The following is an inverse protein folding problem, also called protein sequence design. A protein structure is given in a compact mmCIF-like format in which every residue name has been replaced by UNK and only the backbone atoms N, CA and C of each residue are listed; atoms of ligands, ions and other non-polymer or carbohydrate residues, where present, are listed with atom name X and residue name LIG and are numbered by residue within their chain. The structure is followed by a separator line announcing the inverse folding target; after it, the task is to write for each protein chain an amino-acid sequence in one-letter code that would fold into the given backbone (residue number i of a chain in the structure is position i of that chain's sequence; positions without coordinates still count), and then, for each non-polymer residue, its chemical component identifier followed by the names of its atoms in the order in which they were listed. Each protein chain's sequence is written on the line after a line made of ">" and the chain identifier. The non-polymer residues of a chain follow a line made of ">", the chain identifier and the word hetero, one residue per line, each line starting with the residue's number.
data_IF_634422620479
#
_entry.id   IF_634422620479
#
_cell.length_a   1.000
_cell.length_b   1.000
_cell.length_c   1.000
_cell.angle_alpha   90.00
_cell.angle_beta   90.00
_cell.angle_gamma   90.00
#
_symmetry.space_group_name_H-M   'P 1'
#
loop_
_entity.id
_entity.type
_entity.pdbx_description
1 polymer ?
#
# COMPACT_ATOMS: atom_id res chain seq x y z
N UNK A 1 75.38 -53.75 -20.76
CA UNK A 1 75.67 -52.89 -20.35
C UNK A 1 74.76 -51.12 -21.48
N UNK A 2 74.67 -50.42 -20.92
CA UNK A 2 74.55 -48.97 -21.79
C UNK A 2 73.21 -49.22 -22.08
N UNK A 3 72.56 -48.54 -21.54
CA UNK A 3 70.87 -48.21 -21.46
C UNK A 3 71.06 -46.96 -21.66
N UNK A 4 70.50 -46.01 -23.21
CA UNK A 4 69.99 -44.81 -22.94
C UNK A 4 68.78 -44.76 -23.25
N UNK A 5 68.57 -43.68 -22.19
CA UNK A 5 67.30 -42.84 -22.05
C UNK A 5 67.02 -42.48 -22.77
N UNK A 6 66.03 -41.97 -23.55
CA UNK A 6 65.18 -40.86 -24.25
C UNK A 6 64.14 -40.40 -23.68
N UNK A 7 64.45 -38.98 -23.97
CA UNK A 7 63.69 -37.90 -23.07
C UNK A 7 62.28 -38.34 -23.94
N UNK A 8 61.15 -38.26 -23.13
CA UNK A 8 59.44 -37.61 -23.87
C UNK A 8 59.08 -36.48 -23.49
N UNK A 9 59.18 -35.83 -24.98
CA UNK A 9 58.46 -34.26 -24.54
C UNK A 9 57.36 -34.09 -24.18
N UNK A 10 56.98 -33.60 -22.83
CA UNK A 10 55.61 -33.35 -23.03
C UNK A 10 55.51 -32.39 -23.64
N UNK A 11 54.25 -31.95 -24.30
CA UNK A 11 53.25 -31.04 -24.92
C UNK A 11 52.00 -30.87 -24.59
N UNK A 12 52.48 -29.56 -23.39
CA UNK A 12 51.48 -28.56 -22.55
C UNK A 12 50.44 -28.59 -23.98
N UNK A 13 49.31 -28.90 -24.03
CA UNK A 13 47.93 -28.57 -24.37
C UNK A 13 47.55 -27.59 -23.88
N UNK A 14 47.27 -26.62 -24.03
CA UNK A 14 46.90 -25.34 -23.66
C UNK A 14 45.71 -25.33 -24.49
N UNK A 15 44.42 -25.90 -23.27
CA UNK A 15 43.17 -25.58 -23.50
C UNK A 15 42.86 -24.60 -23.96
N UNK A 16 42.37 -23.81 -24.68
CA UNK A 16 41.86 -22.63 -24.92
C UNK A 16 40.11 -22.36 -24.79
N UNK A 17 39.76 -22.22 -23.31
CA UNK A 17 38.98 -21.75 -22.83
C UNK A 17 38.18 -20.65 -23.55
N UNK A 18 37.07 -20.97 -24.48
CA UNK A 18 36.46 -20.25 -25.19
C UNK A 18 35.81 -18.76 -24.32
N UNK A 19 35.54 -17.63 -24.30
CA UNK A 19 35.04 -16.56 -23.09
C UNK A 19 33.72 -16.14 -23.67
N UNK A 20 32.95 -17.55 -24.20
CA UNK A 20 31.66 -17.16 -24.48
C UNK A 20 30.45 -17.55 -24.41
N UNK A 21 30.72 -18.78 -23.36
CA UNK A 21 29.88 -19.37 -22.68
C UNK A 21 29.06 -18.41 -21.11
N UNK A 22 29.54 -17.49 -21.14
CA UNK A 22 28.56 -16.64 -20.39
C UNK A 22 27.32 -16.07 -21.07
N UNK A 23 26.34 -17.32 -20.62
CA UNK A 23 25.08 -17.03 -20.51
C UNK A 23 24.74 -15.87 -19.61
N UNK A 24 24.04 -15.04 -20.55
CA UNK A 24 22.96 -13.73 -19.61
C UNK A 24 22.48 -14.78 -18.95
N UNK A 25 22.97 -14.38 -17.52
CA UNK A 25 21.73 -14.83 -16.24
C UNK A 25 20.56 -14.08 -16.57
N UNK A 26 19.48 -15.25 -16.87
CA UNK A 26 18.47 -14.98 -16.84
C UNK A 26 17.75 -13.82 -16.22
N UNK A 27 17.58 -12.51 -16.39
CA UNK A 27 16.89 -11.96 -15.45
C UNK A 27 15.83 -11.84 -14.75
N UNK A 28 15.56 -12.68 -13.70
CA UNK A 28 14.92 -13.37 -13.19
C UNK A 28 13.34 -12.46 -13.00
N UNK A 29 12.66 -13.49 -13.21
CA UNK A 29 10.91 -12.55 -13.53
C UNK A 29 10.58 -12.31 -12.32
N UNK A 30 9.91 -11.53 -11.60
CA UNK A 30 9.48 -11.17 -10.85
C UNK A 30 8.34 -10.64 -10.71
N UNK A 31 6.96 -10.82 -9.96
CA UNK A 31 6.13 -10.31 -9.47
C UNK A 31 5.78 -10.20 -8.21
N UNK A 32 5.69 -8.36 -8.15
CA UNK A 32 5.58 -7.99 -7.06
C UNK A 32 4.40 -7.67 -6.80
N UNK A 33 3.61 -8.21 -5.39
CA UNK A 33 1.93 -7.57 -4.42
C UNK A 33 2.12 -6.91 -3.26
N UNK A 34 1.00 -6.34 -3.38
CA UNK A 34 0.92 -5.23 -2.03
C UNK A 34 -0.29 -6.08 -1.90
N UNK A 35 -0.35 -6.22 -0.25
CA UNK A 35 -1.61 -6.83 0.27
C UNK A 35 -2.27 -5.04 1.11
N UNK A 36 -3.69 -5.22 0.84
CA UNK A 36 -4.59 -3.84 0.95
C UNK A 36 -5.63 -4.53 2.01
N UNK A 37 -5.96 -3.46 2.47
CA UNK A 37 -7.53 -3.56 3.03
C UNK A 37 -7.73 -3.53 4.79
N UNK A 38 -8.30 -3.70 5.15
CA UNK A 38 -8.22 -2.78 6.73
C UNK A 38 -8.03 -3.85 7.45
N UNK A 39 -7.96 -3.81 8.85
CA UNK A 39 -7.19 -4.63 9.83
C UNK A 39 -8.24 -5.55 9.98
N UNK A 40 -7.65 -6.90 10.32
CA UNK A 40 -8.41 -8.09 10.47
C UNK A 40 -9.32 -8.89 9.24
N UNK A 41 -9.24 -8.32 8.17
CA UNK A 41 -9.89 -9.23 6.79
C UNK A 41 -8.70 -10.67 6.10
N UNK A 42 -8.04 -10.51 7.38
CA UNK A 42 -6.68 -12.08 6.63
C UNK A 42 -5.64 -11.49 5.94
N UNK A 43 -5.12 -10.11 5.56
CA UNK A 43 -3.65 -9.92 4.73
C UNK A 43 -2.78 -10.77 4.94
N UNK A 44 -2.10 -10.95 6.31
CA UNK A 44 -1.33 -11.44 6.63
C UNK A 44 -1.23 -13.30 6.18
N UNK A 45 -2.58 -13.44 6.70
CA UNK A 45 -3.06 -14.76 6.62
C UNK A 45 -2.72 -15.36 4.47
N UNK A 46 -3.10 -14.03 4.10
CA UNK A 46 -3.42 -14.33 2.50
C UNK A 46 -2.12 -14.31 2.35
N UNK A 47 -1.14 -13.26 2.60
CA UNK A 47 0.59 -13.54 2.70
C UNK A 47 1.04 -14.49 2.46
N UNK A 48 0.93 -15.54 3.72
CA UNK A 48 1.41 -16.38 4.68
C UNK A 48 0.47 -17.49 3.58
N UNK A 49 -0.27 -17.54 3.38
CA UNK A 49 -1.05 -19.21 2.27
C UNK A 49 0.10 -18.97 0.60
N UNK A 50 -0.23 -17.10 0.41
CA UNK A 50 0.78 -17.22 -1.20
C UNK A 50 1.91 -17.82 -1.09
N UNK A 51 2.90 -17.23 0.22
CA UNK A 51 4.10 -18.04 0.20
C UNK A 51 4.71 -19.02 0.23
N UNK A 52 3.53 -19.96 1.11
CA UNK A 52 3.68 -21.19 1.16
C UNK A 52 3.75 -21.88 2.57
N UNK A 53 4.43 -20.61 3.68
CA UNK A 53 5.05 -20.99 5.09
C UNK A 53 4.44 -19.64 5.36
N UNK A 54 4.42 -19.45 7.34
CA UNK A 54 4.37 -18.54 7.93
C UNK A 54 4.88 -17.70 8.05
N UNK A 55 5.47 -17.03 7.35
CA UNK A 55 6.68 -15.46 7.54
C UNK A 55 5.32 -13.87 8.16
N UNK A 56 4.42 -13.74 8.34
CA UNK A 56 3.91 -12.91 8.43
C UNK A 56 3.17 -13.71 9.76
N UNK A 57 3.20 -12.28 10.82
CA UNK A 57 2.42 -12.75 11.82
C UNK A 57 1.27 -12.81 11.88
N UNK A 58 0.45 -14.03 12.16
CA UNK A 58 -1.35 -13.76 11.64
C UNK A 58 -1.74 -14.60 12.65
N UNK A 59 -2.74 -14.29 13.59
CA UNK A 59 -3.64 -14.17 14.87
C UNK A 59 -4.80 -13.92 15.07
N UNK A 60 -5.50 -14.22 15.66
CA UNK A 60 -7.08 -13.73 16.16
C UNK A 60 -6.71 -12.46 17.34
N UNK A 61 -6.22 -11.17 17.39
CA UNK A 61 -6.52 -10.59 18.51
C UNK A 61 -7.17 -9.28 18.23
N UNK A 62 -7.43 -8.71 19.19
CA UNK A 62 -8.25 -7.52 19.63
C UNK A 62 -7.82 -6.39 18.99
N UNK A 63 -6.17 -6.65 19.26
CA UNK A 63 -5.60 -5.52 18.52
C UNK A 63 -5.05 -5.26 16.96
N UNK A 64 -4.49 -4.71 16.43
CA UNK A 64 -3.80 -4.84 14.92
C UNK A 64 -2.29 -5.79 15.50
N UNK A 65 -2.29 -6.82 15.12
CA UNK A 65 -1.13 -7.56 14.86
C UNK A 65 0.27 -7.12 14.12
N UNK A 66 -0.03 -6.48 13.00
CA UNK A 66 0.81 -6.26 11.92
C UNK A 66 0.85 -4.73 12.43
N UNK A 67 2.08 -3.99 12.67
CA UNK A 67 2.67 -3.06 12.50
C UNK A 67 3.82 -2.15 11.90
N UNK A 68 4.21 -3.24 10.91
CA UNK A 68 4.76 -2.28 10.17
C UNK A 68 5.06 -3.37 8.76
N UNK A 69 5.49 -2.70 7.62
CA UNK A 69 5.38 -3.29 6.53
C UNK A 69 6.71 -4.51 6.41
N UNK A 70 6.14 -5.31 5.58
CA UNK A 70 7.02 -6.81 6.03
C UNK A 70 7.09 -7.44 4.48
N UNK A 71 8.54 -7.96 3.89
CA UNK A 71 8.37 -8.77 2.67
C UNK A 71 8.71 -10.24 2.64
N UNK A 72 8.31 -10.93 1.84
CA UNK A 72 8.46 -12.15 1.90
C UNK A 72 8.54 -12.51 0.53
N UNK A 73 9.33 -13.67 0.21
CA UNK A 73 9.18 -14.41 -1.53
C UNK A 73 9.20 -15.72 -1.74
N UNK A 74 8.57 -16.61 -2.57
CA UNK A 74 8.73 -17.73 -2.94
C UNK A 74 8.90 -17.91 -4.52
N UNK A 75 9.13 -18.74 -5.07
CA UNK A 75 9.07 -19.35 -6.29
C UNK A 75 8.24 -19.88 -6.61
N UNK A 76 7.61 -19.57 -8.05
CA UNK A 76 6.46 -20.07 -8.42
C UNK A 76 6.49 -20.09 -9.75
N UNK A 77 6.55 -21.43 -10.42
CA UNK A 77 6.13 -21.66 -12.11
C UNK A 77 7.48 -20.64 -13.10
N UNK A 78 8.31 -20.47 -12.62
CA UNK A 78 9.47 -19.26 -13.30
C UNK A 78 9.74 -17.93 -12.51
N UNK A 79 8.61 -17.42 -11.98
CA UNK A 79 8.39 -15.98 -10.99
C UNK A 79 9.18 -16.34 -9.69
N UNK A 80 10.00 -15.30 -9.72
CA UNK A 80 10.09 -15.05 -8.23
C UNK A 80 8.72 -13.65 -7.45
N UNK A 81 7.74 -14.72 -6.64
CA UNK A 81 6.86 -13.78 -5.69
C UNK A 81 6.90 -13.15 -4.87
N UNK A 82 7.08 -11.94 -4.59
CA UNK A 82 7.26 -10.74 -3.83
C UNK A 82 6.29 -10.46 -3.89
N UNK A 83 6.30 -10.25 -1.89
CA UNK A 83 4.58 -10.37 -1.08
C UNK A 83 5.19 -9.40 -0.05
N UNK A 84 4.39 -8.28 -0.26
CA UNK A 84 4.55 -6.68 1.06
C UNK A 84 3.01 -7.26 1.48
N UNK A 85 3.48 -7.87 3.07
CA UNK A 85 2.45 -7.44 4.25
C UNK A 85 2.65 -5.38 4.76
N UNK A 86 1.18 -5.57 4.99
CA UNK A 86 1.26 -4.02 5.45
C UNK A 86 0.23 -4.29 6.33
N UNK A 87 0.37 -2.73 7.38
CA UNK A 87 -0.20 -2.67 8.35
C UNK A 87 -1.51 -1.99 7.92
N UNK A 88 -3.03 -1.58 8.89
CA UNK A 88 -3.62 -0.71 8.50
C UNK A 88 -3.21 0.55 8.02
N UNK A 89 -3.37 0.90 6.70
CA UNK A 89 -2.35 2.14 6.14
C UNK A 89 -3.70 2.70 4.70
N UNK A 90 -4.43 2.10 5.40
CA UNK A 90 -5.42 3.01 4.18
C UNK A 90 -6.49 3.16 4.52
N UNK A 91 -7.46 3.02 5.54
CA UNK A 91 -8.56 3.69 6.11
C UNK A 91 -7.86 4.80 7.23
N UNK A 92 -8.96 5.57 8.03
CA UNK A 92 -8.67 6.99 8.46
C UNK A 92 -7.96 6.48 9.53
N UNK A 93 -8.54 5.53 10.27
CA UNK A 93 -7.75 4.95 11.25
C UNK A 93 -6.44 4.70 11.44
N UNK A 94 -5.89 3.87 10.20
CA UNK A 94 -4.18 3.89 10.11
C UNK A 94 -3.68 5.20 9.55
N UNK A 95 -4.22 5.96 9.00
CA UNK A 95 -3.46 7.03 8.57
C UNK A 95 -2.98 8.14 10.02
N UNK A 96 -4.23 8.10 10.89
CA UNK A 96 -4.09 8.61 11.70
C UNK A 96 -2.72 8.12 12.94
N UNK A 97 -2.59 6.35 12.69
CA UNK A 97 -1.21 5.94 13.07
C UNK A 97 -0.16 5.96 12.66
N UNK A 98 -0.15 6.82 11.09
CA UNK A 98 1.03 7.35 10.74
C UNK A 98 1.35 8.49 10.31
N UNK A 99 1.36 9.40 11.03
CA UNK A 99 0.91 11.14 10.54
C UNK A 99 2.06 11.53 9.72
N UNK A 100 3.57 10.77 10.39
CA UNK A 100 4.36 11.16 9.68
C UNK A 100 5.19 10.37 7.94
N UNK A 101 3.75 9.40 8.10
CA UNK A 101 3.86 8.95 6.51
C UNK A 101 5.06 7.79 6.61
N UNK A 102 5.66 7.30 7.51
CA UNK A 102 6.91 5.87 7.59
C UNK A 102 6.22 4.76 7.05
N UNK A 103 5.21 4.27 7.77
CA UNK A 103 4.76 3.51 7.46
C UNK A 103 5.01 3.40 5.40
N UNK A 104 3.76 4.29 5.39
CA UNK A 104 3.30 4.10 3.91
C UNK A 104 4.63 4.60 2.74
N UNK A 105 5.86 5.25 3.11
CA UNK A 105 7.24 5.08 2.82
C UNK A 105 7.88 4.45 2.88
N UNK A 106 7.74 2.91 3.64
CA UNK A 106 8.38 1.99 3.76
C UNK A 106 7.59 1.19 2.81
N UNK A 107 6.16 1.02 2.67
CA UNK A 107 5.26 0.07 1.95
C UNK A 107 6.07 0.17 0.59
N UNK A 108 6.00 1.68 0.12
CA UNK A 108 6.49 1.99 -1.13
C UNK A 108 8.41 1.15 -1.75
N UNK A 109 9.10 1.42 -0.35
CA UNK A 109 10.53 0.81 -0.48
C UNK A 109 10.58 -0.50 -0.83
N UNK A 110 9.76 -1.37 0.21
CA UNK A 110 9.90 -2.37 0.09
C UNK A 110 9.19 -3.04 -1.35
N UNK A 111 8.19 -2.43 -2.31
CA UNK A 111 7.67 -3.15 -3.15
C UNK A 111 8.28 -2.03 -4.52
N UNK A 112 9.31 -1.18 -4.07
CA UNK A 112 9.79 -0.72 -5.54
C UNK A 112 10.75 -1.78 -6.50
N UNK A 113 10.50 -1.33 -8.17
CA UNK A 113 10.18 -0.28 -8.47
C UNK A 113 8.28 0.06 -8.72
N UNK A 114 8.00 -0.96 -7.93
CA UNK A 114 5.95 -0.92 -8.00
C UNK A 114 5.65 -2.27 -7.84
N UNK A 115 4.81 -2.10 -7.60
CA UNK A 115 3.82 -3.24 -7.45
C UNK A 115 3.36 -3.82 -9.08
N UNK A 116 3.49 -5.37 -9.37
CA UNK A 116 2.60 -6.16 -10.59
C UNK A 116 0.85 -5.83 -10.50
N UNK A 117 1.05 -6.03 -8.96
CA UNK A 117 -0.50 -6.20 -8.55
C UNK A 117 -1.25 -5.73 -7.29
N UNK A 118 -1.84 -4.74 -7.15
CA UNK A 118 -2.58 -4.49 -5.17
C UNK A 118 -3.87 -6.12 -5.02
N UNK A 119 -3.68 -6.48 -4.13
CA UNK A 119 -4.36 -7.34 -3.54
C UNK A 119 -5.65 -6.82 -2.54
N UNK A 120 -6.50 -6.83 -2.92
CA UNK A 120 -7.62 -5.70 -2.32
C UNK A 120 -8.40 -7.20 -1.29
N UNK A 121 -8.20 -7.45 -0.22
CA UNK A 121 -8.13 -8.30 1.11
C UNK A 121 -9.46 -7.31 1.45
N UNK A 122 -10.56 -8.37 1.51
CA UNK A 122 -12.04 -8.62 2.12
C UNK A 122 -12.25 -10.06 2.86
N UNK A 123 -13.38 -9.86 3.57
CA UNK A 123 -14.12 -11.32 3.76
C UNK A 123 -15.25 -11.23 3.07
N UNK A 124 -15.44 -12.37 2.59
CA UNK A 124 -16.69 -12.87 2.21
C UNK A 124 -18.01 -13.01 3.07
N UNK A 125 -18.90 -12.07 2.53
CA UNK A 125 -20.37 -11.86 3.39
C UNK A 125 -20.10 -10.61 4.25
N UNK A 126 -18.80 -10.09 4.23
CA UNK A 126 -18.97 -9.03 4.86
C UNK A 126 -18.13 -7.81 4.36
N UNK A 127 -18.59 -7.16 3.23
CA UNK A 127 -17.70 -6.16 2.67
C UNK A 127 -18.64 -4.66 3.82
N UNK A 128 -17.51 -3.78 4.09
CA UNK A 128 -18.30 -3.15 5.41
C UNK A 128 -18.17 -1.72 4.84
N UNK A 129 -18.26 -0.53 4.81
CA UNK A 129 -17.66 1.08 4.78
C UNK A 129 -16.40 1.21 5.42
N UNK A 130 -15.49 0.09 5.84
CA UNK A 130 -14.47 0.49 6.78
C UNK A 130 -13.75 -0.43 4.82
N UNK A 131 -13.82 -1.22 4.77
CA UNK A 131 -13.41 -2.20 3.60
C UNK A 131 -13.69 -0.94 2.32
N UNK A 132 -14.74 -0.10 2.29
CA UNK A 132 -14.88 0.97 1.39
C UNK A 132 -13.86 1.75 1.43
N UNK A 133 -13.81 2.47 2.41
CA UNK A 133 -13.02 3.43 2.94
C UNK A 133 -11.57 2.97 2.27
N UNK A 134 -10.93 1.44 2.86
CA UNK A 134 -9.66 1.22 2.33
C UNK A 134 -9.57 1.05 1.12
N UNK A 135 -10.28 1.05 0.06
CA UNK A 135 -10.11 0.93 -1.28
C UNK A 135 -10.22 2.38 -1.50
N UNK A 136 -10.58 3.54 -1.15
CA UNK A 136 -10.66 4.52 -1.31
C UNK A 136 -9.33 5.16 -0.84
N UNK A 137 -8.92 5.13 0.27
CA UNK A 137 -7.00 5.52 0.81
C UNK A 137 -6.37 4.58 -0.01
N UNK A 138 -6.52 3.64 -0.76
CA UNK A 138 -5.69 2.89 -1.81
C UNK A 138 -5.50 3.94 -2.96
N UNK A 139 -6.52 4.62 -3.81
CA UNK A 139 -6.87 4.98 -4.84
C UNK A 139 -6.14 6.60 -4.08
N UNK A 140 -6.18 7.16 -2.84
CA UNK A 140 -5.14 8.13 -2.53
C UNK A 140 -4.22 8.09 -2.75
N UNK A 141 -3.55 7.17 -1.92
CA UNK A 141 -2.39 7.05 -1.65
C UNK A 141 -1.71 6.59 -3.58
N UNK A 142 -2.16 6.13 -4.19
CA UNK A 142 -1.04 5.54 -5.49
C UNK A 142 -2.01 6.21 -6.57
N UNK A 143 -2.94 6.83 -6.52
CA UNK A 143 -3.72 7.55 -7.25
C UNK A 143 -4.70 6.20 -7.70
N UNK A 144 -5.76 7.24 -8.74
CA UNK A 144 -6.96 6.61 -9.27
C UNK A 144 -6.75 5.40 -10.35
N UNK A 145 -5.37 5.56 -10.72
CA UNK A 145 -5.32 4.14 -11.88
C UNK A 145 -4.93 3.45 -10.98
N UNK A 146 -4.40 3.20 -10.16
CA UNK A 146 -4.13 1.92 -9.26
C UNK A 146 -4.98 0.80 -9.67
N UNK A 147 -6.21 0.89 -9.39
CA UNK A 147 -7.56 -0.18 -9.27
C UNK A 147 -7.25 -1.15 -10.64
N UNK A 148 -6.85 -0.53 -11.58
CA UNK A 148 -6.54 -1.32 -13.21
C UNK A 148 -5.84 -1.96 -12.73
N UNK A 149 -4.44 -2.04 -11.79
CA UNK A 149 -3.62 -3.23 -11.21
C UNK A 149 -3.96 -4.43 -10.22
N UNK A 150 -5.25 -4.22 -9.71
CA UNK A 150 -5.85 -4.57 -8.59
C UNK A 150 -6.88 -5.75 -8.73
N UNK A 151 -6.59 -6.30 -7.69
CA UNK A 151 -7.64 -7.82 -7.78
C UNK A 151 -8.24 -7.75 -6.27
N UNK A 152 -9.59 -7.87 -6.54
CA UNK A 152 -9.97 -8.73 -4.94
C UNK A 152 -9.79 -9.55 -4.43
N UNK A 153 -9.38 -9.75 -3.31
CA UNK A 153 -9.06 -11.45 -2.46
C UNK A 153 -9.92 -11.78 -1.63
N UNK A 154 -11.40 -12.13 -1.84
CA UNK A 154 -11.74 -12.56 -0.56
C UNK A 154 -11.26 -13.90 0.42
N UNK A 155 -11.76 -13.61 1.77
CA UNK A 155 -11.16 -14.48 2.79
C UNK A 155 -11.99 -15.23 2.93
N UNK A 156 -12.03 -16.63 3.28
CA UNK A 156 -13.03 -17.30 3.70
C UNK A 156 -13.48 -17.94 2.39
N UNK A 157 -13.06 -18.14 1.72
CA UNK A 157 -13.45 -19.05 0.49
C UNK A 157 -14.57 -20.68 1.05
N UNK A 158 -14.78 -20.37 1.96
CA UNK A 158 -14.91 -22.19 2.86
C UNK A 158 -16.48 -21.37 3.32
N UNK A 159 -16.86 -20.14 3.15
CA UNK A 159 -18.01 -19.53 3.25
C UNK A 159 -18.77 -19.66 2.02
N UNK A 160 -18.44 -19.93 0.68
CA UNK A 160 -19.34 -20.38 -0.57
C UNK A 160 -19.99 -21.60 -0.46
N UNK A 161 -19.74 -22.66 0.52
CA UNK A 161 -20.58 -23.90 0.45
C UNK A 161 -20.16 -24.45 -1.09
N UNK A 162 -19.33 -24.45 -1.88
CA UNK A 162 -19.19 -25.13 -2.78
C UNK A 162 -19.61 -24.16 -4.30
N UNK A 163 -20.63 -23.02 -3.60
CA UNK A 163 -21.16 -22.09 -4.27
C UNK A 163 -19.72 -21.37 -5.79
N UNK A 164 -20.36 -20.57 -6.46
CA UNK A 164 -19.54 -19.73 -7.51
C UNK A 164 -18.94 -18.28 -6.79
N UNK A 165 -17.48 -18.08 -6.73
CA UNK A 165 -17.36 -16.37 -6.33
C UNK A 165 -17.75 -15.75 -6.95
N UNK A 166 -18.13 -15.50 -9.26
CA UNK A 166 -18.68 -14.74 -9.39
C UNK A 166 -20.42 -14.77 -9.90
N UNK A 167 -20.98 -15.74 -9.15
CA UNK A 167 -22.14 -15.44 -9.13
C UNK A 167 -22.51 -14.89 -7.48
N UNK A 168 -21.36 -14.80 -6.37
CA UNK A 168 -21.66 -14.31 -5.25
C UNK A 168 -21.79 -12.76 -5.83
N UNK A 169 -20.96 -12.18 -6.30
CA UNK A 169 -20.24 -11.20 -6.61
C UNK A 169 -21.73 -10.21 -7.66
N UNK A 170 -22.11 -11.07 -8.40
CA UNK A 170 -23.26 -10.56 -9.32
C UNK A 170 -24.57 -10.79 -8.84
N UNK A 171 -25.03 -11.48 -7.61
CA UNK A 171 -26.17 -11.50 -6.86
C UNK A 171 -25.94 -10.71 -5.64
N UNK A 172 -24.61 -10.29 -5.18
CA UNK A 172 -24.69 -8.96 -3.79
C UNK A 172 -25.73 -7.93 -4.60
N UNK A 173 -26.19 -7.21 -3.40
CA UNK A 173 -26.95 -6.11 -3.37
C UNK A 173 -26.20 -4.76 -2.70
N UNK A 174 -24.44 -5.40 -2.42
CA UNK A 174 -23.65 -4.46 -2.12
C UNK A 174 -23.20 -3.48 -3.18
N UNK A 175 -24.04 -2.34 -3.48
CA UNK A 175 -23.41 -1.38 -4.49
C UNK A 175 -21.80 -1.23 -4.69
N UNK A 176 -21.35 -0.73 -3.52
CA UNK A 176 -20.18 -0.41 -3.07
C UNK A 176 -18.81 -1.29 -3.38
N UNK A 177 -19.35 -2.85 -3.05
CA UNK A 177 -18.59 -3.90 -3.54
C UNK A 177 -18.53 -4.27 -5.19
N UNK A 178 -19.89 -3.82 -6.01
CA UNK A 178 -20.09 -4.25 -7.22
C UNK A 178 -19.09 -3.15 -7.65
N UNK A 179 -19.11 -2.03 -7.53
CA UNK A 179 -18.26 -0.99 -7.74
C UNK A 179 -17.14 -0.92 -8.01
N UNK A 180 -16.53 -1.66 -6.56
CA UNK A 180 -14.94 -1.53 -6.32
C UNK A 180 -14.41 -2.94 -7.60
N UNK A 181 -15.60 -4.00 -7.65
CA UNK A 181 -15.29 -5.31 -8.71
C UNK A 181 -14.77 -5.07 -9.67
N UNK A 182 -15.88 -3.78 -10.27
CA UNK A 182 -15.66 -3.17 -11.73
C UNK A 182 -14.68 -2.30 -12.21
N UNK A 183 -14.20 -1.26 -10.85
CA UNK A 183 -12.99 -0.78 -10.90
C UNK A 183 -11.98 -1.44 -11.56
N UNK A 184 -11.75 -2.65 -10.60
CA UNK A 184 -10.69 -3.72 -10.78
C UNK A 184 -10.67 -4.91 -12.16
N UNK A 185 -11.65 -4.35 -13.33
CA UNK A 185 -11.94 -4.71 -14.32
C UNK A 185 -12.50 -6.21 -14.04
N UNK A 186 -12.94 -6.54 -13.07
CA UNK A 186 -14.05 -7.88 -12.92
C UNK A 186 -12.90 -8.86 -11.84
N UNK A 187 -11.82 -8.36 -11.82
CA UNK A 187 -10.92 -9.47 -11.31
C UNK A 187 -10.82 -9.92 -9.59
N UNK A 188 -11.19 -10.99 -9.70
CA UNK A 188 -11.59 -11.71 -7.70
C UNK A 188 -11.30 -12.93 -8.17
N UNK A 189 -10.78 -13.06 -6.12
CA UNK A 189 -10.33 -14.15 -5.81
C UNK A 189 -10.43 -14.96 -4.81
N UNK A 190 -10.61 -15.59 -4.50
CA UNK A 190 -11.13 -16.41 -3.34
C UNK A 190 -10.42 -17.28 -2.48
N UNK A 191 -9.81 -17.14 -1.10
CA UNK A 191 -8.79 -18.07 -0.39
C UNK A 191 -9.69 -18.67 0.64
N UNK A 192 -9.00 -19.66 0.86
CA UNK A 192 -9.18 -19.82 2.22
C UNK A 192 -8.19 -20.26 3.14
N UNK A 193 -7.41 -18.98 4.25
CA UNK A 193 -6.27 -19.15 4.64
C UNK A 193 -6.03 -20.35 5.72
N UNK A 194 -6.81 -21.55 6.09
CA UNK A 194 -7.04 -22.56 6.68
C UNK A 194 -6.37 -23.54 5.68
N UNK A 195 -6.65 -23.08 4.29
CA UNK A 195 -6.14 -24.26 3.29
C UNK A 195 -4.88 -24.95 3.69
N UNK A 196 -4.19 -26.10 3.45
CA UNK A 196 -3.31 -26.85 3.33
C UNK A 196 -3.31 -27.72 2.25
N UNK A 197 -1.68 -27.60 2.01
CA UNK A 197 -1.17 -28.67 0.96
C UNK A 197 -1.70 -28.72 -0.76
N UNK A 198 -2.23 -29.13 -1.02
CA UNK A 198 -2.53 -29.22 -2.48
C UNK A 198 -3.48 -28.31 -2.47
N UNK A 199 -4.94 -28.29 -1.52
CA UNK A 199 -5.90 -27.61 -1.68
C UNK A 199 -5.47 -25.85 -1.56
N UNK A 200 -4.24 -25.38 -0.71
CA UNK A 200 -3.78 -24.15 -0.66
C UNK A 200 -3.04 -23.82 -2.07
N UNK A 201 -2.53 -24.77 -2.15
CA UNK A 201 -1.75 -24.70 -3.48
C UNK A 201 -2.53 -24.21 -4.58
N UNK A 202 -3.43 -25.17 -5.14
CA UNK A 202 -4.41 -24.82 -6.04
C UNK A 202 -5.02 -23.62 -5.87
N UNK A 203 -5.36 -22.86 -4.80
CA UNK A 203 -6.31 -22.15 -4.58
C UNK A 203 -5.26 -20.92 -4.60
N UNK A 204 -4.27 -20.97 -3.97
CA UNK A 204 -2.88 -19.66 -4.54
C UNK A 204 -2.66 -19.70 -6.43
N UNK A 205 -2.44 -21.26 -6.97
CA UNK A 205 -2.31 -21.11 -8.12
C UNK A 205 -3.15 -20.50 -8.98
N UNK A 206 -4.60 -20.42 -9.17
CA UNK A 206 -5.58 -19.31 -9.57
C UNK A 206 -5.35 -18.23 -9.35
N UNK A 207 -4.71 -17.71 -8.58
CA UNK A 207 -4.44 -16.04 -7.59
C UNK A 207 -3.31 -15.56 -8.83
N UNK A 208 -2.46 -16.79 -8.53
CA UNK A 208 -1.11 -16.51 -9.25
C UNK A 208 -1.14 -16.62 -10.44
N UNK A 209 -1.62 -17.14 -11.52
CA UNK A 209 -2.37 -16.73 -12.27
C UNK A 209 -3.23 -15.65 -13.25
N UNK A 210 -3.74 -15.62 -12.05
CA UNK A 210 -4.98 -14.11 -12.64
C UNK A 210 -4.21 -12.98 -12.56
N UNK A 211 -2.70 -12.68 -11.64
CA UNK A 211 -1.69 -11.71 -11.46
C UNK A 211 -0.54 -11.79 -12.57
N UNK A 212 -0.36 -13.24 -13.31
CA UNK A 212 0.61 -13.30 -14.29
C UNK A 212 -0.28 -12.51 -15.36
N UNK A 213 -1.32 -13.03 -15.86
CA UNK A 213 -2.38 -12.64 -16.78
C UNK A 213 -2.34 -10.67 -16.68
N UNK A 214 -2.52 -10.36 -15.45
CA UNK A 214 -2.45 -8.77 -15.13
C UNK A 214 -1.29 -8.66 -15.49
N UNK A 215 -0.09 -9.06 -15.08
CA UNK A 215 0.98 -8.26 -15.35
C UNK A 215 1.85 -8.41 -16.82
N UNK A 216 0.86 -9.43 -17.61
CA UNK A 216 1.28 -9.38 -18.95
C UNK A 216 0.72 -8.52 -20.10
N UNK A 217 -0.60 -8.02 -19.41
CA UNK A 217 -1.48 -7.31 -19.79
C UNK A 217 -1.36 -5.61 -19.96
N UNK A 218 -0.07 -5.47 -19.16
CA UNK A 218 0.91 -4.71 -19.40
C UNK A 218 2.39 -4.82 -19.40
N UNK A 219 2.99 -5.63 -20.16
CA UNK A 219 4.06 -5.94 -20.89
C UNK A 219 4.90 -5.90 -19.53
N UNK A 220 4.48 -6.86 -18.82
CA UNK A 220 5.64 -7.14 -17.51
C UNK A 220 6.06 -6.20 -16.69
N UNK A 221 5.45 -4.45 -17.10
CA UNK A 221 5.85 -3.67 -16.50
C UNK A 221 5.00 -3.53 -15.46
N UNK A 222 5.74 -2.67 -13.78
CA UNK A 222 4.79 -2.40 -12.27
C UNK A 222 4.11 -1.48 -12.65
N UNK A 223 3.20 -1.00 -11.77
CA UNK A 223 2.32 -0.20 -11.55
C UNK A 223 3.75 1.47 -11.58
N UNK A 224 4.24 2.43 -11.57
CA UNK A 224 4.54 3.07 -11.43
C UNK A 224 4.25 4.58 -10.70
N UNK A 225 4.73 5.60 -10.23
CA UNK A 225 4.02 7.02 -10.11
C UNK A 225 5.31 7.85 -10.03
N UNK A 226 5.72 9.24 -9.47
CA UNK A 226 6.49 10.22 -8.97
C UNK A 226 7.22 9.68 -7.58
N UNK A 227 6.39 8.68 -6.96
CA UNK A 227 7.16 8.13 -5.51
C UNK A 227 7.82 7.16 -5.79
N UNK A 228 7.54 6.15 -6.36
CA UNK A 228 7.91 5.13 -6.96
C UNK A 228 9.52 4.83 -7.63
N UNK A 229 9.36 6.20 -8.39
CA UNK A 229 10.35 6.64 -9.48
C UNK A 229 11.66 7.52 -8.45
N UNK A 230 10.89 8.59 -7.73
CA UNK A 230 11.64 8.52 -6.65
C UNK A 230 13.11 7.64 -5.71
N UNK A 231 12.27 6.74 -5.09
CA UNK A 231 12.10 5.59 -4.03
C UNK A 231 13.30 4.86 -5.27
N UNK A 232 13.53 4.29 -6.79
CA UNK A 232 13.87 3.41 -6.95
C UNK A 232 15.30 3.68 -7.75
N UNK A 233 15.01 5.79 -7.57
CA UNK A 233 16.32 6.67 -8.09
C UNK A 233 17.57 6.37 -6.92
N UNK A 234 16.46 6.60 -6.00
CA UNK A 234 17.57 6.29 -4.28
C UNK A 234 17.85 4.86 -3.73
N UNK A 235 17.76 3.80 -4.99
CA UNK A 235 17.96 2.75 -4.09
C UNK A 235 19.03 2.39 -3.88
N UNK A 236 20.01 3.04 -4.11
CA UNK A 236 22.28 2.80 -3.91
C UNK A 236 22.07 4.05 -2.30
N UNK A 237 21.07 4.82 -2.06
CA UNK A 237 21.65 5.62 -1.32
C UNK A 237 21.35 4.78 0.56
N UNK A 238 21.07 5.52 1.45
CA UNK A 238 21.27 5.07 2.85
C UNK A 238 19.88 5.42 2.82
N UNK A 239 19.39 3.56 3.50
CA UNK A 239 17.90 3.54 3.38
C UNK A 239 17.13 4.43 4.42
N UNK A 240 17.98 4.85 5.10
CA UNK A 240 17.08 6.00 6.24
C UNK A 240 16.70 7.14 5.28
N UNK A 241 17.79 8.19 4.67
CA UNK A 241 17.83 9.25 4.33
C UNK A 241 16.52 9.21 2.87
N UNK A 242 16.52 7.83 2.45
CA UNK A 242 15.30 7.69 1.43
C UNK A 242 14.16 7.81 1.62
N UNK A 243 14.03 6.80 2.93
CA UNK A 243 12.85 6.85 3.95
C UNK A 243 11.98 8.36 4.05
N UNK A 244 12.88 8.93 4.17
CA UNK A 244 12.75 10.34 4.67
C UNK A 244 12.00 11.07 4.30
N UNK A 245 12.76 11.25 2.81
CA UNK A 245 12.54 11.51 1.50
C UNK A 245 11.70 11.38 0.95
N UNK A 246 11.39 10.03 0.93
CA UNK A 246 9.85 9.15 0.85
C UNK A 246 8.81 9.86 1.18
N UNK A 247 9.06 10.04 2.74
CA UNK A 247 7.88 10.27 3.21
C UNK A 247 7.28 11.64 3.31
N UNK A 248 8.15 12.07 3.33
CA UNK A 248 8.37 13.88 3.28
C UNK A 248 7.29 14.22 2.11
N UNK A 249 7.70 13.47 1.03
CA UNK A 249 7.16 13.05 -0.10
C UNK A 249 5.43 12.87 -0.38
N UNK A 250 5.05 12.13 0.47
CA UNK A 250 4.18 11.04 0.75
C UNK A 250 3.10 12.24 1.39
N UNK A 251 3.83 12.79 2.40
CA UNK A 251 2.80 13.65 3.33
C UNK A 251 2.63 15.49 2.53
N UNK A 252 3.53 15.61 1.77
CA UNK A 252 3.05 16.37 1.02
C UNK A 252 1.79 16.34 -0.15
N UNK A 253 2.24 15.27 -0.93
CA UNK A 253 0.60 14.57 -1.58
C UNK A 253 -0.55 14.60 -0.83
N UNK A 254 -0.29 14.33 0.77
CA UNK A 254 -1.73 14.10 1.92
C UNK A 254 -2.08 15.56 1.73
N UNK A 255 -1.21 16.56 2.29
CA UNK A 255 -1.44 17.94 2.55
C UNK A 255 -2.15 18.42 1.07
N UNK A 256 -1.89 18.52 0.48
CA UNK A 256 -2.55 18.69 -1.72
C UNK A 256 -3.71 18.13 -1.18
N UNK A 257 -4.24 17.03 -0.79
CA UNK A 257 -5.70 16.16 -1.62
C UNK A 257 -6.74 16.25 -0.07
N UNK A 258 -6.02 16.56 0.66
CA UNK A 258 -7.22 16.48 2.24
C UNK A 258 -7.52 17.82 2.85
N UNK A 259 -6.30 18.16 3.24
CA UNK A 259 -6.54 19.62 4.18
C UNK A 259 -6.30 20.56 3.44
N UNK A 260 -6.26 20.95 2.37
CA UNK A 260 -6.91 22.28 1.78
C UNK A 260 -8.14 22.17 1.81
N UNK A 261 -9.40 21.59 2.04
CA UNK A 261 -10.85 21.59 1.74
C UNK A 261 -11.13 22.00 3.48
N UNK A 262 -10.47 21.16 4.61
CA UNK A 262 -10.73 21.33 5.57
C UNK A 262 -10.38 22.50 6.21
N UNK A 263 -8.93 22.91 5.83
CA UNK A 263 -8.31 23.94 6.16
C UNK A 263 -8.66 25.56 5.48
N UNK A 264 -9.17 25.97 4.09
CA UNK A 264 -9.74 26.58 3.25
C UNK A 264 -11.06 26.84 3.99
N UNK A 265 -11.85 26.28 4.88
CA UNK A 265 -13.23 26.32 5.75
C UNK A 265 -12.49 26.76 7.08
N UNK A 266 -11.43 26.63 7.57
CA UNK A 266 -11.02 27.25 9.00
C UNK A 266 -10.39 28.57 8.40
N UNK A 267 -9.71 28.73 7.44
CA UNK A 267 -9.18 29.78 6.92
C UNK A 267 -10.09 30.88 6.30
N UNK A 268 -11.13 30.67 5.82
CA UNK A 268 -12.39 31.78 5.82
C UNK A 268 -13.01 32.12 6.97
N UNK A 269 -12.96 31.02 7.87
CA UNK A 269 -13.43 31.68 9.11
C UNK A 269 -11.99 32.65 10.31
N UNK A 270 -11.11 32.43 9.79
CA UNK A 270 -10.12 33.59 10.42
C UNK A 270 -10.18 34.76 9.66
N UNK A 271 -10.30 34.86 8.35
CA UNK A 271 -10.44 35.87 7.36
C UNK A 271 -11.78 36.18 8.15
N UNK A 272 -13.06 36.02 8.10
CA UNK A 272 -13.85 36.46 8.52
C UNK A 272 -13.73 37.17 9.69
N UNK A 273 -13.13 36.28 10.79
CA UNK A 273 -13.15 36.53 11.83
C UNK A 273 -12.31 38.30 11.78
N UNK A 274 -11.26 38.05 11.21
CA UNK A 274 -9.78 39.51 11.02
C UNK A 274 -10.80 40.56 10.81
N UNK A 275 -11.97 40.19 9.87
CA UNK A 275 -12.41 41.26 8.95
C UNK A 275 -13.60 42.16 9.82
N UNK A 276 -14.13 41.37 10.87
CA UNK A 276 -15.42 41.47 12.08
C UNK A 276 -14.50 42.32 13.17
N UNK A 277 -13.14 41.95 13.40
CA UNK A 277 -12.86 43.03 14.89
C UNK A 277 -12.67 43.68 14.89
N UNK A 278 -12.20 44.69 14.01
CA UNK A 278 -12.58 46.33 14.13
C UNK A 278 -13.88 46.72 14.35
N UNK A 279 -14.69 46.10 13.69
CA UNK A 279 -15.76 46.41 14.46
C UNK A 279 -16.67 46.19 15.42
N UNK A 280 -16.33 44.97 15.90
CA UNK A 280 -16.70 44.66 17.78
C UNK A 280 -16.04 45.36 18.59
N UNK A 281 -14.17 45.62 18.15
CA UNK A 281 -13.39 46.93 19.38
C UNK A 281 -13.63 47.97 19.11
N UNK A 282 -14.79 48.42 17.85
CA UNK A 282 -14.57 49.62 18.24
C UNK A 282 -16.66 49.75 18.82
N UNK A 283 -17.31 48.96 18.50
CA UNK A 283 -18.62 48.93 19.61
C UNK A 283 -18.27 49.10 21.21
N UNK A 284 -17.46 47.75 21.52
CA UNK A 284 -17.02 47.62 22.52
C UNK A 284 -16.15 48.89 23.59
N UNK A 285 -15.84 49.49 22.58
CA UNK A 285 -14.61 50.73 23.13
C UNK A 285 -15.78 51.77 23.19
N UNK A 286 -16.45 51.73 22.33
CA UNK A 286 -17.81 52.77 22.33
C UNK A 286 -18.86 52.80 23.15
N UNK A 287 -19.15 51.09 23.87
CA UNK A 287 -20.20 51.40 25.30
C UNK A 287 -19.03 51.74 26.34
N UNK A 288 -17.77 51.39 26.68
CA UNK A 288 -17.33 51.61 27.62
C UNK A 288 -16.74 53.33 27.75
N UNK A 289 -16.97 54.00 26.76
CA UNK A 289 -16.73 55.05 26.81
C UNK A 289 -18.25 55.76 27.47
N UNK A 290 -19.27 55.17 26.61
CA UNK A 290 -20.28 55.69 27.03
C UNK A 290 -20.93 55.81 28.51
N UNK A 291 -20.48 54.41 29.03
CA UNK A 291 -20.42 53.93 30.23
C UNK A 291 -19.86 55.01 31.05
N UNK A 292 -18.25 54.98 31.01
CA UNK A 292 -17.35 56.28 31.47
C UNK A 292 -18.16 57.84 31.87
N UNK A 293 -18.44 58.17 30.79
CA UNK A 293 -19.19 59.28 30.40
C UNK A 293 -20.77 59.38 31.51
N UNK A 294 -21.34 58.01 31.62
CA UNK A 294 -22.67 58.50 32.25
C UNK A 294 -22.18 58.27 34.09
N UNK A 295 -20.97 57.98 34.27
CA UNK A 295 -20.64 57.43 35.53
C UNK A 295 -19.96 59.28 36.04
N UNK A 296 -19.26 59.75 35.14
CA UNK A 296 -19.15 61.27 35.37
C UNK A 296 -20.17 61.91 35.07
N UNK A 297 -21.28 61.77 34.73
CA UNK A 297 -22.31 62.78 35.07
C UNK A 297 -22.98 62.56 36.44
N UNK A 298 -23.32 61.49 37.21
CA UNK A 298 -23.74 61.22 38.33
C UNK A 298 -23.05 60.91 39.61
N UNK A 299 -21.76 61.89 39.82
CA UNK A 299 -21.42 62.08 40.66
C UNK A 299 -21.75 63.59 41.23
N UNK A 300 -22.44 63.46 42.47
CA UNK A 300 -22.93 64.54 43.45
C UNK A 300 -21.69 65.74 43.90
N UNK A 301 -21.83 66.80 43.46
CA UNK A 301 -21.01 67.79 43.47
C UNK A 301 -20.61 68.27 44.96
N UNK A 302 -19.18 68.42 45.71
CA UNK A 302 -19.48 68.20 47.27
C UNK A 302 -20.05 69.94 47.90
N UNK A 303 -20.97 69.59 48.86
CA UNK A 303 -21.29 70.83 49.49
C UNK A 303 -19.99 71.19 50.73
#
# INVERSE_FOLDING_TARGET
>A
MGGRKMARDEENAYGSQDPDDQQPLAQERRLRLILAGRTGVGKSATGNSILGHRLFPSRLAATPVTRSCALGSRSWAGWRVEVTDTPDLFTAQGRHADPDCTQRASCYLLSAPGPHALLLVTQLGRFTAQDEEAARGVRELFGAGVLARAVVVFTRREDLEGGSLHDYVRATDNRALRALVAECGGRVCALDNRAEGAERDAQVGELLALVERLALEHDGAPFTDDVYSLAWARRHARPEDTLRLVAARLAARGLGLGWGRQWGRGRRWLEAARRGWPLALLLLGGALLLVLLLLQRGAPGPD
#
